data_IF_814591243433
#
_entry.id   IF_814591243433
#
_cell.length_a   1.000
_cell.length_b   1.000
_cell.length_c   1.000
_cell.angle_alpha   90.00
_cell.angle_beta   90.00
_cell.angle_gamma   90.00
#
_symmetry.space_group_name_H-M   'P 1'
#
loop_
_entity.id
_entity.type
_entity.pdbx_description
1 polymer ?
#
# COMPACT_ATOMS: atom_id res chain seq x y z
N UNK A 1 -13.39 -15.10 -3.60
CA UNK A 1 -14.16 -15.72 -4.54
C UNK A 1 -14.49 -13.81 -5.56
N UNK A 2 -15.08 -13.68 -6.53
CA UNK A 2 -15.74 -12.97 -7.37
C UNK A 2 -16.38 -11.53 -6.68
N UNK A 3 -17.36 -12.15 -6.10
CA UNK A 3 -18.08 -11.24 -5.13
C UNK A 3 -17.19 -10.41 -4.09
N UNK A 4 -15.85 -11.22 -3.12
CA UNK A 4 -15.12 -10.92 -2.28
C UNK A 4 -14.15 -9.61 -2.87
N UNK A 5 -13.61 -10.53 -4.33
CA UNK A 5 -12.68 -9.50 -4.92
C UNK A 5 -12.88 -8.11 -5.31
N UNK A 6 -14.01 -8.27 -5.93
CA UNK A 6 -15.44 -6.62 -6.15
C UNK A 6 -14.69 -6.05 -5.00
N UNK A 7 -15.67 -6.48 -3.61
CA UNK A 7 -15.83 -5.21 -2.59
C UNK A 7 -14.34 -5.59 -1.82
N UNK A 8 -13.93 -6.50 -2.15
CA UNK A 8 -11.92 -5.89 -1.64
C UNK A 8 -11.33 -4.83 -2.82
N UNK A 9 -11.72 -4.40 -4.08
CA UNK A 9 -11.29 -4.06 -4.88
C UNK A 9 -12.11 -2.48 -4.46
N UNK A 10 -13.72 -2.45 -4.55
CA UNK A 10 -13.91 -1.01 -3.63
C UNK A 10 -13.46 -0.58 -2.68
N UNK A 11 -12.54 -1.27 -1.18
CA UNK A 11 -12.58 -0.60 -0.05
C UNK A 11 -11.38 -0.16 -0.06
N UNK A 12 -10.36 -1.23 -1.06
CA UNK A 12 -8.55 -0.58 -1.09
C UNK A 12 -8.75 0.11 -2.77
N UNK A 13 -7.40 0.45 -2.92
CA UNK A 13 -6.87 1.19 -3.85
C UNK A 13 -5.45 0.83 -4.63
N UNK A 14 -5.41 -0.84 -4.81
CA UNK A 14 -4.36 -1.13 -5.34
C UNK A 14 -3.96 -0.55 -6.78
N UNK A 15 -2.51 -0.65 -6.77
CA UNK A 15 -1.55 0.29 -7.84
C UNK A 15 -2.02 -1.55 -9.07
N UNK A 16 -2.25 -2.65 -9.33
CA UNK A 16 -2.91 -3.63 -9.41
C UNK A 16 -3.99 -4.50 -9.33
N UNK A 17 -4.19 -5.19 -10.34
CA UNK A 17 -5.06 -6.34 -9.62
C UNK A 17 -5.13 -7.90 -10.54
N UNK A 18 -5.15 -8.83 -9.53
CA UNK A 18 -5.01 -10.11 -10.44
C UNK A 18 -5.88 -11.11 -10.11
N UNK A 19 -6.32 -11.42 -11.27
CA UNK A 19 -7.79 -12.20 -10.80
C UNK A 19 -7.51 -13.27 -11.45
N UNK A 20 -8.23 -13.96 -10.64
CA UNK A 20 -8.50 -15.69 -11.57
C UNK A 20 -9.73 -15.61 -12.25
N UNK A 21 -8.81 -15.92 -13.52
CA UNK A 21 -10.44 -16.65 -14.21
C UNK A 21 -11.56 -17.10 -14.40
N UNK A 22 -11.44 -18.12 -13.23
CA UNK A 22 -12.58 -19.03 -12.58
C UNK A 22 -12.54 -19.22 -10.98
N UNK A 23 -13.46 -18.69 -10.96
CA UNK A 23 -13.57 -18.26 -9.01
C UNK A 23 -15.43 -18.31 -8.77
N UNK A 24 -15.63 -18.52 -7.67
CA UNK A 24 -17.04 -19.23 -7.21
C UNK A 24 -17.60 -17.93 -7.55
N UNK A 25 -19.02 -17.48 -7.81
CA UNK A 25 -19.49 -16.05 -8.18
C UNK A 25 -19.38 -15.64 -9.38
N UNK A 26 -18.95 -14.60 -9.26
CA UNK A 26 -18.24 -13.24 -10.61
C UNK A 26 -17.30 -14.29 -11.17
N UNK A 27 -16.98 -14.23 -12.35
CA UNK A 27 -15.68 -14.36 -12.79
C UNK A 27 -14.72 -13.30 -13.35
N UNK A 28 -13.48 -14.18 -13.31
CA UNK A 28 -12.32 -12.76 -13.11
C UNK A 28 -12.58 -11.49 -14.43
N UNK A 29 -13.49 -12.07 -15.36
CA UNK A 29 -13.79 -11.10 -16.26
C UNK A 29 -14.85 -10.39 -16.12
N UNK A 30 -16.15 -10.74 -15.35
CA UNK A 30 -17.44 -10.08 -14.50
C UNK A 30 -16.24 -8.85 -13.94
N UNK A 31 -15.69 -9.52 -12.91
CA UNK A 31 -14.88 -8.58 -12.05
C UNK A 31 -14.27 -7.44 -12.66
N UNK A 32 -13.42 -7.63 -13.63
CA UNK A 32 -12.80 -7.06 -14.15
C UNK A 32 -13.77 -5.90 -15.61
N UNK A 33 -14.44 -6.87 -15.91
CA UNK A 33 -15.69 -5.52 -16.76
C UNK A 33 -16.15 -3.94 -15.37
N UNK A 34 -16.29 -4.59 -13.95
CA UNK A 34 -17.06 -3.87 -13.36
C UNK A 34 -16.08 -2.61 -12.88
N UNK A 35 -14.63 -3.45 -12.69
CA UNK A 35 -13.49 -2.33 -12.53
C UNK A 35 -13.52 -1.36 -13.38
N UNK A 36 -13.65 -1.90 -14.84
CA UNK A 36 -13.20 -0.79 -15.98
C UNK A 36 -14.41 0.18 -16.33
N UNK A 37 -15.96 0.16 -15.59
CA UNK A 37 -16.92 1.27 -15.15
C UNK A 37 -16.21 2.27 -14.42
N UNK A 38 -15.07 1.83 -12.98
CA UNK A 38 -14.79 3.06 -12.09
C UNK A 38 -13.24 3.25 -12.52
N UNK A 39 -12.65 2.39 -13.06
CA UNK A 39 -10.66 2.93 -13.01
C UNK A 39 -10.69 1.98 -14.92
N UNK A 40 -10.42 3.23 -15.52
CA UNK A 40 -10.21 2.60 -17.14
C UNK A 40 -7.96 2.12 -16.93
N UNK A 41 -8.01 2.79 -16.14
CA UNK A 41 -6.37 2.46 -16.41
C UNK A 41 -5.67 1.64 -15.59
N UNK A 42 -5.88 1.37 -14.05
CA UNK A 42 -5.45 0.58 -13.39
C UNK A 42 -5.47 -0.64 -14.28
N UNK A 43 -3.81 -1.53 -13.87
CA UNK A 43 -3.63 -2.64 -14.69
C UNK A 43 -4.50 -3.97 -13.81
N UNK A 44 -5.02 -4.68 -14.98
CA UNK A 44 -5.65 -5.84 -14.17
C UNK A 44 -5.07 -7.17 -15.17
N UNK A 45 -4.58 -8.15 -14.47
CA UNK A 45 -4.00 -9.31 -15.34
C UNK A 45 -4.97 -10.69 -14.82
N UNK A 46 -5.47 -11.09 -15.70
CA UNK A 46 -6.30 -12.31 -15.32
C UNK A 46 -5.17 -13.68 -15.57
N UNK A 47 -5.24 -15.31 -14.83
CA UNK A 47 -4.49 -15.93 -14.29
C UNK A 47 -5.65 -17.03 -15.05
N UNK A 48 -5.12 -17.80 -15.87
CA UNK A 48 -6.40 -18.91 -16.25
C UNK A 48 -5.29 -20.74 -16.17
N UNK A 49 -5.70 -21.21 -16.18
CA UNK A 49 -5.28 -22.67 -17.01
C UNK A 49 -5.63 -22.88 -18.58
N UNK A 50 -5.91 -22.11 -18.97
CA UNK A 50 -7.05 -22.25 -20.71
C UNK A 50 -6.51 -21.19 -21.78
N UNK A 51 -5.47 -21.85 -22.44
CA UNK A 51 -4.33 -21.08 -23.69
C UNK A 51 -5.61 -20.71 -24.40
N UNK A 52 -6.60 -20.86 -24.79
CA UNK A 52 -7.82 -20.89 -25.95
C UNK A 52 -8.39 -19.66 -25.45
N UNK A 53 -8.36 -19.07 -24.19
CA UNK A 53 -9.15 -17.91 -23.67
C UNK A 53 -8.51 -16.62 -23.68
N UNK A 54 -6.75 -16.80 -23.73
CA UNK A 54 -6.07 -15.60 -23.91
C UNK A 54 -6.53 -14.75 -25.33
N UNK A 55 -6.34 -15.20 -26.20
CA UNK A 55 -6.94 -14.03 -27.32
C UNK A 55 -8.29 -13.38 -27.09
N UNK A 56 -9.59 -13.77 -26.36
CA UNK A 56 -10.43 -13.24 -25.94
C UNK A 56 -10.30 -11.88 -25.11
N UNK A 57 -9.56 -12.63 -24.29
CA UNK A 57 -9.63 -11.34 -22.94
C UNK A 57 -8.53 -10.22 -23.60
N UNK A 58 -7.95 -10.53 -24.01
CA UNK A 58 -6.98 -9.19 -25.08
C UNK A 58 -7.65 -8.44 -25.59
N UNK A 59 -9.19 -9.10 -26.35
CA UNK A 59 -10.00 -7.95 -27.06
C UNK A 59 -10.66 -7.13 -25.78
N UNK A 60 -10.86 -7.51 -24.54
CA UNK A 60 -11.76 -6.88 -23.89
C UNK A 60 -11.27 -5.75 -23.11
N UNK A 61 -9.54 -5.92 -23.53
CA UNK A 61 -8.59 -4.46 -22.71
C UNK A 61 -8.31 -4.82 -21.14
N UNK A 62 -7.80 -6.22 -21.21
CA UNK A 62 -7.24 -6.36 -20.01
C UNK A 62 -5.76 -6.24 -20.09
N UNK A 63 -5.07 -5.70 -18.99
CA UNK A 63 -3.27 -5.11 -19.05
C UNK A 63 -2.72 -6.45 -19.65
N UNK A 64 -3.20 -7.73 -19.36
CA UNK A 64 -2.37 -9.10 -19.35
C UNK A 64 -2.87 -9.90 -19.12
N UNK A 65 -2.51 -11.14 -19.60
CA UNK A 65 -3.16 -12.59 -19.12
C UNK A 65 -1.88 -13.57 -19.12
N UNK A 66 -2.37 -13.98 -17.60
CA UNK A 66 -1.02 -15.03 -16.97
C UNK A 66 -1.60 -16.47 -17.27
N UNK A 67 -0.57 -17.44 -17.88
CA UNK A 67 -0.89 -18.91 -17.56
C UNK A 67 -0.70 -18.99 -16.34
N UNK A 68 -1.12 -19.72 -15.35
CA UNK A 68 -0.92 -20.76 -13.88
C UNK A 68 0.19 -21.49 -13.84
N UNK A 69 0.63 -22.24 -15.09
CA UNK A 69 1.44 -23.26 -15.01
C UNK A 69 3.06 -22.52 -15.58
N UNK A 70 2.92 -21.34 -16.34
CA UNK A 70 3.87 -20.36 -16.62
C UNK A 70 5.31 -20.10 -15.07
N UNK A 71 4.27 -20.16 -13.80
CA UNK A 71 5.42 -20.46 -13.04
C UNK A 71 5.10 -18.80 -12.29
N UNK A 72 5.86 -18.31 -10.94
CA UNK A 72 5.62 -17.02 -9.72
C UNK A 72 6.19 -16.09 -10.50
N UNK A 73 7.51 -16.50 -10.81
CA UNK A 73 8.41 -15.56 -11.94
C UNK A 73 8.01 -15.14 -13.43
N UNK A 74 6.93 -15.55 -13.91
CA UNK A 74 6.22 -15.55 -15.24
C UNK A 74 5.20 -14.45 -15.01
N UNK A 75 4.62 -14.54 -13.25
CA UNK A 75 3.26 -13.84 -12.84
C UNK A 75 4.35 -12.09 -12.21
N UNK A 76 5.02 -12.52 -11.47
CA UNK A 76 5.96 -11.08 -11.29
C UNK A 76 6.67 -10.51 -11.79
N UNK A 77 6.86 -10.55 -13.36
CA UNK A 77 7.92 -10.31 -14.65
C UNK A 77 6.71 -9.55 -15.37
N UNK A 78 5.24 -10.49 -15.41
CA UNK A 78 3.86 -9.45 -16.03
C UNK A 78 3.52 -8.18 -15.29
N UNK A 79 3.70 -8.76 -13.88
CA UNK A 79 3.39 -7.27 -13.04
C UNK A 79 3.93 -6.46 -13.21
N UNK A 80 5.17 -6.17 -12.77
CA UNK A 80 6.15 -5.50 -13.25
C UNK A 80 6.09 -4.52 -14.32
N UNK A 81 5.71 -5.17 -15.84
CA UNK A 81 5.83 -4.81 -16.97
C UNK A 81 4.02 -4.44 -16.74
N UNK A 82 3.34 -4.32 -16.17
CA UNK A 82 1.92 -3.85 -16.30
C UNK A 82 2.02 -2.68 -15.84
N UNK A 83 2.78 -2.49 -14.23
CA UNK A 83 2.61 -1.50 -13.37
C UNK A 83 3.68 -0.35 -14.22
N UNK A 84 4.84 -0.81 -14.86
CA UNK A 84 5.48 0.08 -15.72
C UNK A 84 4.88 0.65 -17.21
N UNK A 85 3.83 0.19 -17.69
CA UNK A 85 2.98 0.30 -18.89
C UNK A 85 1.89 1.50 -18.88
N UNK A 86 1.17 1.16 -17.23
CA UNK A 86 0.47 1.56 -16.42
C UNK A 86 0.97 2.67 -15.65
N UNK A 87 1.66 3.62 -15.54
CA UNK A 87 1.87 4.43 -14.38
C UNK A 87 0.53 5.43 -13.83
N UNK A 88 -0.08 4.89 -12.73
CA UNK A 88 -1.01 5.03 -12.48
C UNK A 88 -1.45 6.80 -12.93
N UNK A 89 -2.51 7.21 -12.30
CA UNK A 89 -2.84 8.83 -12.74
C UNK A 89 -1.78 9.44 -12.63
N UNK A 90 -1.02 9.93 -13.52
CA UNK A 90 0.34 10.90 -13.14
C UNK A 90 0.17 12.22 -11.52
N UNK A 91 0.10 11.66 -10.75
CA UNK A 91 0.84 11.85 -9.50
C UNK A 91 2.05 12.50 -10.01
N UNK A 92 2.11 13.29 -10.30
CA UNK A 92 3.75 13.97 -10.62
C UNK A 92 4.12 13.95 -9.63
N UNK A 93 5.22 12.77 -9.97
CA UNK A 93 6.14 12.00 -8.21
C UNK A 93 5.41 10.37 -8.39
N UNK A 94 6.81 9.93 -8.69
CA UNK A 94 6.61 8.58 -8.37
C UNK A 94 5.81 8.10 -7.09
N UNK A 95 5.24 7.26 -6.40
CA UNK A 95 5.32 7.01 -4.72
C UNK A 95 6.61 6.59 -4.02
N UNK A 96 7.62 6.04 -5.32
CA UNK A 96 9.22 6.10 -4.05
C UNK A 96 9.61 7.65 -4.62
N UNK A 97 9.06 8.93 -4.70
CA UNK A 97 9.62 10.15 -4.50
C UNK A 97 8.97 10.99 -3.58
N UNK A 98 7.88 10.78 -2.47
CA UNK A 98 7.43 11.50 -1.98
C UNK A 98 8.56 11.45 -0.90
N UNK A 99 9.10 12.15 -0.53
CA UNK A 99 10.32 12.37 0.51
C UNK A 99 9.63 13.97 1.90
N UNK A 100 9.40 13.31 2.77
CA UNK A 100 8.39 13.78 4.09
C UNK A 100 9.82 14.18 4.77
N UNK A 101 9.98 15.73 4.20
CA UNK A 101 10.98 16.96 5.09
C UNK A 101 10.39 16.22 6.30
N UNK A 102 10.85 16.10 7.45
CA UNK A 102 9.93 16.06 8.95
C UNK A 102 10.91 17.21 9.49
N UNK A 103 11.91 17.25 9.67
CA UNK A 103 12.16 18.70 10.53
C UNK A 103 13.58 19.26 9.63
N UNK A 104 14.29 20.01 9.83
CA UNK A 104 15.77 20.51 9.30
C UNK A 104 16.68 19.41 9.19
N UNK A 105 16.48 18.47 9.76
CA UNK A 105 17.53 17.73 9.80
C UNK A 105 17.19 16.14 10.02
N UNK A 106 16.01 16.30 9.46
CA UNK A 106 15.18 15.07 8.90
C UNK A 106 14.64 14.35 8.16
N UNK A 107 14.36 13.53 7.37
CA UNK A 107 14.11 13.06 6.08
C UNK A 107 13.64 11.41 6.37
N UNK A 108 11.74 11.86 5.62
CA UNK A 108 11.64 9.70 5.81
C UNK A 108 11.48 9.79 3.86
N UNK A 109 11.90 8.55 3.88
CA UNK A 109 12.23 7.95 2.16
C UNK A 109 11.39 6.77 2.26
N UNK A 110 9.96 7.08 2.49
CA UNK A 110 9.15 5.63 2.23
C UNK A 110 9.52 4.65 1.17
N UNK A 111 9.84 5.29 -0.15
CA UNK A 111 10.49 4.18 -1.62
C UNK A 111 10.97 3.66 -0.94
N UNK A 112 12.25 3.15 -0.37
CA UNK A 112 13.48 2.93 0.65
C UNK A 112 13.20 2.69 1.90
N UNK A 113 11.96 2.61 2.65
CA UNK A 113 11.60 2.60 4.16
C UNK A 113 12.91 3.03 4.86
N UNK A 114 13.80 4.27 4.52
CA UNK A 114 14.82 5.07 5.12
C UNK A 114 14.23 6.20 5.97
N UNK A 115 14.68 6.09 7.28
CA UNK A 115 14.87 7.64 7.87
C UNK A 115 16.04 7.95 7.85
N UNK A 116 16.46 9.17 7.86
CA UNK A 116 17.59 9.63 7.76
C UNK A 116 17.31 11.14 8.76
N UNK A 117 17.96 10.96 9.90
CA UNK A 117 18.39 11.99 10.95
C UNK A 117 20.11 12.90 10.92
N UNK A 118 19.98 14.02 10.39
CA UNK A 118 21.51 14.44 10.48
C UNK A 118 21.73 13.62 9.53
N UNK A 119 23.41 13.21 10.03
CA UNK A 119 23.97 12.28 9.07
C UNK A 119 23.68 10.66 8.84
N UNK A 120 22.71 10.51 10.12
CA UNK A 120 22.53 8.71 10.39
C UNK A 120 21.13 8.33 9.53
N UNK A 121 21.54 7.27 8.74
CA UNK A 121 20.56 6.30 7.85
C UNK A 121 20.14 5.28 9.23
N UNK A 122 18.85 5.43 8.91
CA UNK A 122 18.17 4.09 9.60
C UNK A 122 16.86 3.33 9.06
N UNK A 123 17.66 2.25 8.19
CA UNK A 123 16.57 1.44 7.23
C UNK A 123 15.65 1.08 8.40
N UNK A 124 14.56 1.65 7.90
CA UNK A 124 13.05 0.85 8.80
C UNK A 124 12.60 -0.48 7.70
N UNK A 125 11.94 -1.59 8.85
CA UNK A 125 11.23 -2.86 8.50
C UNK A 125 9.86 -2.26 7.90
N UNK A 126 9.34 -2.79 7.06
CA UNK A 126 8.48 -2.51 6.26
C UNK A 126 6.99 -1.59 7.15
N UNK A 127 6.88 -2.54 8.22
CA UNK A 127 5.53 -2.09 9.22
C UNK A 127 6.21 -0.77 9.50
N UNK A 128 6.93 -0.18 10.32
CA UNK A 128 7.35 0.87 10.94
C UNK A 128 7.76 1.54 9.99
N UNK A 129 8.05 1.78 8.48
CA UNK A 129 7.97 2.53 7.50
C UNK A 129 6.50 2.75 7.10
N UNK A 130 5.66 1.79 7.03
CA UNK A 130 4.15 2.09 7.05
C UNK A 130 3.47 2.77 8.06
N UNK A 131 3.67 2.78 9.27
CA UNK A 131 3.39 3.39 10.54
C UNK A 131 3.86 4.99 10.42
N UNK A 132 5.30 5.20 9.60
CA UNK A 132 5.84 6.52 9.91
C UNK A 132 5.14 7.06 8.67
N UNK A 133 4.70 6.38 6.98
CA UNK A 133 4.24 7.03 6.61
C UNK A 133 2.91 7.26 6.72
N UNK A 134 1.76 6.56 7.18
CA UNK A 134 1.41 6.93 8.28
C UNK A 134 0.71 8.71 8.98
N UNK A 135 1.57 8.33 9.50
CA UNK A 135 2.03 9.54 10.77
C UNK A 135 2.18 10.80 9.76
N UNK A 136 3.39 10.60 8.96
CA UNK A 136 3.58 12.18 7.64
C UNK A 136 2.70 12.60 7.20
N UNK A 137 1.17 11.46 6.61
CA UNK A 137 0.20 11.79 6.14
C UNK A 137 -1.22 12.43 7.12
N UNK A 138 -0.28 12.62 8.69
CA UNK A 138 -1.00 13.38 9.24
C UNK A 138 -0.44 13.97 10.65
N UNK A 139 0.32 14.76 10.29
CA UNK A 139 1.33 15.33 11.08
C UNK A 139 0.40 16.71 11.55
N UNK A 140 0.97 16.48 13.23
CA UNK A 140 0.07 17.37 14.48
C UNK A 140 -0.76 17.16 14.70
N UNK A 141 -2.08 15.83 14.37
CA UNK A 141 -3.32 15.43 14.25
C UNK A 141 -3.40 13.91 14.94
N UNK A 142 -4.04 13.97 15.95
CA UNK A 142 -4.44 12.94 16.65
C UNK A 142 -5.11 11.80 15.38
N UNK A 143 -4.51 10.57 15.62
CA UNK A 143 -5.13 9.43 15.19
C UNK A 143 -5.16 8.32 16.09
N UNK A 144 -6.84 7.97 16.07
CA UNK A 144 -6.56 6.60 16.90
C UNK A 144 -6.28 5.68 16.70
N UNK A 145 -5.74 4.81 17.49
CA UNK A 145 -5.01 3.41 17.16
C UNK A 145 -5.76 2.40 16.19
N UNK A 146 -7.54 2.49 16.09
CA UNK A 146 -8.21 1.60 15.58
C UNK A 146 -7.76 1.90 14.42
N UNK A 147 -7.89 3.13 14.13
CA UNK A 147 -7.42 3.52 12.13
C UNK A 147 -6.51 3.07 12.20
N UNK A 148 -4.93 3.62 13.04
CA UNK A 148 -3.88 2.84 12.36
C UNK A 148 -3.89 1.90 12.06
N UNK A 149 -4.42 0.75 13.10
CA UNK A 149 -4.92 -0.70 13.39
C UNK A 149 -4.98 -1.28 11.45
N UNK A 150 -6.49 -0.54 11.28
CA UNK A 150 -6.91 -0.73 9.83
C UNK A 150 -6.59 -0.15 8.96
N UNK A 151 -5.49 0.58 8.88
CA UNK A 151 -4.64 1.06 7.73
C UNK A 151 -3.63 0.12 7.48
N UNK A 152 -2.92 -0.14 8.78
CA UNK A 152 -1.65 -1.53 8.36
C UNK A 152 -2.04 -3.33 8.59
N UNK A 153 -3.70 -3.51 8.90
CA UNK A 153 -2.95 -5.00 9.17
C UNK A 153 -5.12 -4.90 8.31
N UNK A 154 -5.62 -4.50 8.55
CA UNK A 154 -7.08 -4.16 7.94
C UNK A 154 -8.15 -4.93 9.49
N UNK A 155 -7.26 -4.85 10.64
CA UNK A 155 -8.20 -5.46 11.50
C UNK A 155 -7.67 -4.23 12.92
N UNK A 156 -8.44 -4.20 13.37
CA UNK A 156 -8.54 -3.25 14.96
C UNK A 156 -8.79 -4.12 16.27
N UNK A 157 -8.63 -5.37 16.17
CA UNK A 157 -8.78 -6.32 17.28
C UNK A 157 -7.54 -5.88 18.68
N UNK A 158 -7.84 -6.40 19.86
CA UNK A 158 -7.04 -5.77 20.90
C UNK A 158 -5.14 -6.90 20.87
N UNK A 159 -5.29 -7.68 20.12
CA UNK A 159 -3.66 -8.26 18.99
C UNK A 159 -3.33 -7.27 18.82
N UNK A 160 -3.62 -6.61 17.67
CA UNK A 160 -3.25 -5.22 16.94
C UNK A 160 -3.30 -4.24 17.33
N UNK A 161 -3.58 -3.67 18.27
CA UNK A 161 -3.56 -2.75 19.26
C UNK A 161 -2.60 -2.86 20.22
N UNK A 162 -2.13 -3.71 20.78
CA UNK A 162 -1.20 -4.54 21.68
C UNK A 162 0.13 -4.31 20.41
N UNK A 163 -0.06 -4.85 19.81
CA UNK A 163 1.44 -4.62 18.51
C UNK A 163 1.86 -3.58 18.03
N UNK A 164 0.89 -2.46 18.12
CA UNK A 164 0.94 -1.17 17.24
C UNK A 164 1.56 -0.60 18.44
N UNK A 165 1.31 -0.55 19.55
CA UNK A 165 2.20 0.26 20.82
C UNK A 165 3.65 -0.52 20.67
N UNK A 166 3.94 -1.73 20.59
CA UNK A 166 5.02 -2.05 20.36
C UNK A 166 6.26 -1.25 19.15
N UNK A 167 5.38 -1.30 18.26
CA UNK A 167 5.79 -0.67 16.86
C UNK A 167 5.95 1.07 17.15
N UNK A 168 4.92 1.54 17.87
CA UNK A 168 5.40 2.77 18.52
C UNK A 168 6.48 2.76 19.11
N UNK A 169 6.57 1.96 20.64
CA UNK A 169 7.65 2.38 21.11
C UNK A 169 9.39 1.73 20.35
N UNK A 170 8.96 1.13 19.53
CA UNK A 170 10.43 0.65 18.22
C UNK A 170 10.69 2.43 17.88
N UNK A 171 9.55 2.52 17.06
CA UNK A 171 9.43 4.18 16.22
C UNK A 171 10.39 5.35 17.33
N UNK A 172 9.32 5.18 18.62
CA UNK A 172 9.76 6.14 19.64
C UNK A 172 11.36 6.09 19.86
N UNK A 173 11.74 5.15 19.79
CA UNK A 173 13.48 5.08 20.29
C UNK A 173 14.21 5.53 18.74
N UNK A 174 14.06 5.61 17.52
CA UNK A 174 14.66 5.72 16.71
C UNK A 174 14.53 7.01 16.47
N UNK A 175 13.74 7.94 16.93
CA UNK A 175 12.95 9.48 16.76
C UNK A 175 13.90 10.35 17.71
N UNK A 176 14.10 9.38 18.90
CA UNK A 176 14.83 9.91 19.83
C UNK A 176 16.23 10.78 19.64
N UNK A 177 16.56 10.35 18.13
CA UNK A 177 17.83 11.53 17.62
C UNK A 177 17.71 12.47 17.00
N UNK A 178 16.71 13.02 16.89
CA UNK A 178 15.78 14.16 16.82
C UNK A 178 14.71 14.51 17.68
N UNK A 179 15.35 15.54 18.73
CA UNK A 179 14.66 15.92 19.91
C UNK A 179 12.50 16.40 19.21
N UNK A 180 12.98 17.26 17.88
CA UNK A 180 11.67 17.97 17.67
C UNK A 180 10.59 16.80 17.05
N UNK A 181 11.59 15.78 17.07
CA UNK A 181 10.04 14.89 16.53
C UNK A 181 9.39 14.07 17.51
N UNK A 182 8.45 14.12 17.78
CA UNK A 182 7.86 12.97 18.98
C UNK A 182 6.66 12.34 18.48
N UNK A 183 6.24 11.63 18.39
CA UNK A 183 5.02 10.64 18.51
C UNK A 183 4.25 10.64 20.21
N UNK A 184 3.55 11.53 20.13
CA UNK A 184 2.76 11.86 21.74
C UNK A 184 1.44 10.82 21.70
N UNK A 185 0.81 10.47 22.66
CA UNK A 185 -0.52 9.65 22.59
C UNK A 185 -1.61 10.77 23.63
N UNK A 186 -2.52 9.99 23.54
CA UNK A 186 -3.55 10.77 24.63
C UNK A 186 -5.00 9.94 24.91
N UNK A 187 -5.26 9.34 25.61
CA UNK A 187 -6.37 9.08 26.03
C UNK A 187 -7.22 9.16 25.38
N UNK A 188 -7.85 8.05 24.58
CA UNK A 188 -9.23 8.38 23.93
C UNK A 188 -9.42 9.18 22.40
N UNK A 189 -8.03 9.66 22.01
CA UNK A 189 -7.32 10.38 21.12
C UNK A 189 -6.61 9.83 19.97
N UNK A 190 -6.26 8.55 21.23
CA UNK A 190 -4.90 7.93 20.12
C UNK A 190 -3.46 8.80 19.91
N UNK A 191 -2.88 8.96 18.81
CA UNK A 191 -1.42 9.01 18.66
C UNK A 191 -1.13 9.95 17.94
N UNK A 192 -0.61 11.00 17.94
CA UNK A 192 -0.21 12.33 17.31
C UNK A 192 1.52 11.74 17.07
N UNK A 193 1.58 12.23 15.36
CA UNK A 193 3.30 12.77 15.40
C UNK A 193 3.75 13.96 15.30
N UNK A 194 3.86 14.64 16.27
CA UNK A 194 4.23 16.08 16.24
C UNK A 194 5.83 16.33 15.35
N UNK A 195 5.63 16.65 14.39
CA UNK A 195 7.02 17.56 13.63
C UNK A 195 6.94 19.31 13.80
N UNK A 196 8.09 19.63 13.80
CA UNK A 196 8.22 21.59 14.12
C UNK A 196 7.25 22.16 13.15
N UNK A 197 6.89 23.20 13.50
CA UNK A 197 6.00 24.23 12.47
C UNK A 197 7.22 24.30 11.43
N UNK A 198 6.68 24.61 10.11
CA UNK A 198 7.44 25.39 8.91
C UNK A 198 7.66 26.39 9.19
#
# INVERSE_FOLDING_TARGET
DGDEAWLAYQSSRPDVVVLDYQMPGKTGIEVFLLIRQLDKKIPVLILSSYTELCAASLKIGTSDFVRKDGGIDELCARIEAALNRYPGPEITGHPSEKIYQLSPNSCFYPANSTLEIGDQRYPLKTMLAELLTIFCQNQNSFIPGTIICRRLWNNDNASKISLLRDYISELRKILKADTSLKIRSSYGKGYCFSTPEK
#
